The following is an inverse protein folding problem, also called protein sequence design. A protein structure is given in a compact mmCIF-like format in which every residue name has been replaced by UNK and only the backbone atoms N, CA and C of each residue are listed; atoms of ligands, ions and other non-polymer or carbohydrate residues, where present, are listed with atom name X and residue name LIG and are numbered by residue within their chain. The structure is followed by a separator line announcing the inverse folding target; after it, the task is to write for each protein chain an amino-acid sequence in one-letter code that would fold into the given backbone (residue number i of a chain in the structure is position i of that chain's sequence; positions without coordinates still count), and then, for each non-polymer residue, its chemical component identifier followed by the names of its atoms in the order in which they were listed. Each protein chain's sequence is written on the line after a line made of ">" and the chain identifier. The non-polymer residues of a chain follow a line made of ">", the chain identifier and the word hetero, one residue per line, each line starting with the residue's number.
data_IF_630284686213
#
_entry.id   IF_630284686213
#
_cell.length_a   1.000
_cell.length_b   1.000
_cell.length_c   1.000
_cell.angle_alpha   90.00
_cell.angle_beta   90.00
_cell.angle_gamma   90.00
#
_symmetry.space_group_name_H-M   'P 1'
#
loop_
_entity.id
_entity.type
_entity.pdbx_description
1 polymer ?
#
# COMPACT_ATOMS: atom_id res chain seq x y z
N UNK A 1 43.13 11.83 25.75
CA UNK A 1 43.62 10.31 25.64
C UNK A 1 44.03 9.80 24.45
N UNK A 2 44.79 9.27 24.09
CA UNK A 2 44.95 8.08 23.06
C UNK A 2 44.98 8.41 21.37
N UNK A 3 45.31 8.36 20.59
CA UNK A 3 45.08 8.90 18.97
C UNK A 3 45.46 7.90 18.68
N UNK A 4 44.53 7.66 17.01
CA UNK A 4 45.34 6.73 16.13
C UNK A 4 45.32 5.32 15.85
N UNK A 5 44.34 5.12 15.07
CA UNK A 5 44.74 4.44 13.45
C UNK A 5 45.84 3.63 13.51
N UNK A 6 45.16 2.18 12.91
CA UNK A 6 45.93 1.55 12.00
C UNK A 6 45.33 0.02 11.15
N UNK A 7 44.97 0.52 9.60
CA UNK A 7 45.14 -0.61 8.74
C UNK A 7 45.89 -1.90 9.29
N UNK A 8 45.57 -3.17 9.30
CA UNK A 8 47.30 -4.14 9.10
C UNK A 8 46.42 -4.96 7.67
N UNK A 9 47.61 -5.29 6.76
CA UNK A 9 47.66 -6.37 5.79
C UNK A 9 47.72 -7.59 6.78
N UNK A 10 47.56 -8.44 6.00
CA UNK A 10 47.46 -10.01 5.69
C UNK A 10 49.06 -10.28 5.95
N UNK A 11 49.30 -11.39 6.65
CA UNK A 11 50.34 -12.48 6.69
C UNK A 11 50.60 -13.80 6.82
N UNK A 12 50.45 -14.66 6.40
CA UNK A 12 50.56 -15.98 6.63
C UNK A 12 52.31 -16.54 6.75
N UNK A 13 52.54 -17.20 7.29
CA UNK A 13 52.66 -18.59 6.82
C UNK A 13 52.63 -20.12 7.78
N UNK A 14 52.69 -21.39 7.26
CA UNK A 14 52.86 -23.02 7.24
C UNK A 14 52.53 -23.18 8.53
N UNK A 15 52.46 -24.78 9.02
CA UNK A 15 52.47 -25.78 7.59
C UNK A 15 52.17 -27.16 8.80
N UNK A 16 51.41 -27.95 8.04
CA UNK A 16 51.85 -29.43 8.11
C UNK A 16 51.04 -30.62 9.06
N UNK A 17 50.42 -31.20 8.45
CA UNK A 17 50.51 -32.21 8.54
C UNK A 17 48.96 -33.45 7.23
N UNK A 18 49.99 -34.20 6.60
CA UNK A 18 48.48 -35.02 5.76
C UNK A 18 47.93 -35.76 7.07
N UNK A 19 47.02 -36.58 6.57
CA UNK A 19 46.21 -37.60 6.99
C UNK A 19 45.16 -38.17 5.94
N UNK A 20 45.55 -38.90 4.66
CA UNK A 20 44.01 -39.47 4.55
C UNK A 20 43.52 -40.28 5.11
N UNK A 21 42.06 -39.89 5.29
CA UNK A 21 41.05 -41.03 5.64
C UNK A 21 39.98 -40.55 5.08
N UNK A 22 39.46 -41.57 4.17
CA UNK A 22 38.50 -41.65 3.42
C UNK A 22 37.37 -42.16 4.67
N UNK A 23 36.63 -41.57 4.65
CA UNK A 23 35.15 -42.25 5.02
C UNK A 23 33.89 -40.98 4.98
N UNK A 24 33.00 -41.55 3.96
CA UNK A 24 31.36 -41.29 4.29
C UNK A 24 31.22 -39.73 4.09
N UNK A 25 30.73 -39.56 2.88
CA UNK A 25 29.80 -37.88 2.54
C UNK A 25 28.76 -38.57 3.25
N UNK A 26 28.00 -38.36 4.39
CA UNK A 26 26.65 -38.35 4.87
C UNK A 26 26.13 -36.83 3.95
N UNK A 27 25.50 -36.85 3.11
CA UNK A 27 24.75 -35.68 2.39
C UNK A 27 23.34 -35.58 3.96
N UNK A 28 24.03 -34.54 4.33
CA UNK A 28 22.27 -34.83 5.31
C UNK A 28 21.26 -33.50 4.36
N UNK A 29 20.73 -33.71 3.69
CA UNK A 29 19.62 -33.50 2.86
C UNK A 29 18.57 -32.48 3.58
N UNK A 30 19.11 -31.46 4.02
CA UNK A 30 18.72 -30.23 3.87
C UNK A 30 16.74 -30.94 4.08
N UNK A 31 16.02 -30.48 4.85
CA UNK A 31 14.40 -31.11 4.57
C UNK A 31 13.89 -30.22 3.37
N UNK A 32 12.80 -30.43 2.30
CA UNK A 32 12.64 -29.98 1.48
C UNK A 32 11.72 -28.57 1.99
N UNK A 33 11.74 -27.22 1.75
CA UNK A 33 11.30 -26.15 2.18
C UNK A 33 9.85 -26.28 1.87
N UNK A 34 8.98 -26.23 2.70
CA UNK A 34 7.56 -26.49 2.64
C UNK A 34 7.47 -25.51 1.23
N UNK A 35 6.44 -26.13 -0.06
CA UNK A 35 5.79 -25.39 -0.76
C UNK A 35 5.03 -24.40 0.16
N UNK A 36 5.14 -22.49 -0.71
CA UNK A 36 4.08 -22.15 -0.29
C UNK A 36 2.73 -22.13 -0.67
N UNK A 37 1.83 -22.74 0.15
CA UNK A 37 0.73 -23.26 -0.33
C UNK A 37 0.08 -21.84 -0.18
N UNK A 38 -0.90 -20.98 -0.73
CA UNK A 38 -1.45 -19.48 -1.28
C UNK A 38 -2.75 -19.54 0.13
N UNK A 39 -2.97 -19.18 0.52
CA UNK A 39 -4.41 -18.68 1.37
C UNK A 39 -5.23 -18.49 0.86
N UNK A 40 -6.55 -19.73 1.12
CA UNK A 40 -8.01 -19.44 0.27
C UNK A 40 -8.64 -18.37 1.27
N UNK A 41 -8.11 -18.03 2.72
CA UNK A 41 -9.77 -16.86 2.90
C UNK A 41 -9.81 -15.67 2.70
N UNK A 42 -10.83 -15.39 2.00
CA UNK A 42 -11.20 -13.87 1.66
C UNK A 42 -11.14 -13.54 3.06
N UNK A 43 -10.77 -12.26 3.07
CA UNK A 43 -10.92 -11.32 4.33
C UNK A 43 -11.40 -10.09 4.06
N UNK A 44 -11.24 -9.64 2.84
CA UNK A 44 -11.94 -9.25 2.12
C UNK A 44 -13.45 -8.57 2.08
N UNK A 45 -14.58 -8.13 3.18
CA UNK A 45 -15.38 -7.86 3.40
C UNK A 45 -15.93 -6.42 2.68
N UNK A 46 -16.85 -6.31 2.18
CA UNK A 46 -16.96 -4.37 1.85
C UNK A 46 -16.78 -3.46 2.43
N UNK A 47 -17.32 -3.89 4.26
CA UNK A 47 -17.17 -3.19 4.89
C UNK A 47 -15.68 -2.85 5.00
N UNK A 48 -14.89 -3.81 5.60
CA UNK A 48 -13.35 -3.83 5.53
C UNK A 48 -12.86 -2.81 4.58
N UNK A 49 -12.71 -2.87 3.30
CA UNK A 49 -12.57 -2.25 2.20
C UNK A 49 -13.35 -0.73 2.13
N UNK A 50 -14.38 -0.31 2.37
CA UNK A 50 -15.09 0.91 2.95
C UNK A 50 -14.42 1.71 3.95
N UNK A 51 -14.28 0.49 5.11
CA UNK A 51 -12.76 1.71 6.63
C UNK A 51 -11.84 1.42 5.95
N UNK A 52 -11.34 0.65 4.98
CA UNK A 52 -9.55 1.33 4.28
C UNK A 52 -9.76 2.25 3.06
N UNK A 53 -10.86 2.83 2.54
CA UNK A 53 -11.31 3.79 1.67
C UNK A 53 -11.44 5.17 2.60
N UNK A 54 -12.36 4.90 4.01
CA UNK A 54 -12.45 6.35 4.65
C UNK A 54 -11.08 6.45 5.22
N UNK A 55 -10.21 5.95 6.01
CA UNK A 55 -8.88 6.26 6.77
C UNK A 55 -7.81 6.33 5.44
N UNK A 56 -8.18 6.29 3.94
CA UNK A 56 -6.73 7.09 3.55
C UNK A 56 -5.20 6.25 2.79
N UNK A 57 -5.54 5.11 3.88
CA UNK A 57 -4.48 3.96 3.59
C UNK A 57 -3.81 3.61 2.36
N UNK A 58 -2.52 3.05 2.21
CA UNK A 58 -2.03 2.76 1.25
C UNK A 58 -2.67 0.95 1.20
N UNK A 59 -2.56 0.61 -0.38
CA UNK A 59 -2.63 -0.87 -0.56
C UNK A 59 -1.96 -1.60 0.49
N UNK A 60 -0.75 -0.85 0.49
CA UNK A 60 0.70 -2.21 1.34
C UNK A 60 0.76 -1.41 2.70
N UNK A 61 -0.13 -0.42 3.25
CA UNK A 61 -0.63 -0.46 4.65
C UNK A 61 -1.30 -1.01 5.27
N UNK A 62 -2.33 -1.51 4.46
CA UNK A 62 -3.79 -2.22 4.48
C UNK A 62 -3.36 -3.23 4.58
N UNK A 63 -2.72 -3.94 3.91
CA UNK A 63 -1.94 -5.13 4.13
C UNK A 63 -1.86 -5.31 5.25
N UNK A 64 -0.55 -4.63 5.83
CA UNK A 64 0.22 -5.03 7.24
C UNK A 64 -1.09 -4.71 8.83
N UNK A 65 -2.06 -3.65 8.02
CA UNK A 65 -2.97 -3.66 9.17
C UNK A 65 -3.68 -5.33 8.97
N UNK A 66 -4.04 -5.40 8.15
CA UNK A 66 -5.12 -6.63 8.08
C UNK A 66 -4.21 -8.04 8.53
N UNK A 67 -2.75 -7.64 8.28
CA UNK A 67 -2.30 -9.13 8.37
C UNK A 67 -1.66 -9.29 10.45
N UNK A 68 -1.37 -7.55 11.07
CA UNK A 68 -1.48 -7.73 11.56
C UNK A 68 -2.60 -8.01 13.44
N UNK A 69 -3.87 -7.44 12.72
CA UNK A 69 -5.13 -7.74 12.92
C UNK A 69 -5.49 -9.64 12.53
N UNK A 70 -5.34 -10.01 11.75
CA UNK A 70 -5.13 -11.36 11.77
C UNK A 70 -4.20 -12.12 12.85
N UNK A 71 -3.11 -12.19 12.78
CA UNK A 71 -2.16 -12.54 13.77
C UNK A 71 -3.06 -12.69 15.08
N UNK A 72 -3.60 -10.99 15.19
CA UNK A 72 -4.01 -11.20 16.93
C UNK A 72 -4.96 -11.44 16.69
N UNK A 73 -6.01 -12.16 16.01
CA UNK A 73 -7.16 -12.74 16.04
C UNK A 73 -6.62 -14.42 16.23
N UNK A 74 -5.71 -14.92 16.23
CA UNK A 74 -4.84 -16.01 15.99
C UNK A 74 -5.07 -16.49 14.61
N UNK A 75 -5.50 -15.74 13.16
CA UNK A 75 -5.24 -16.43 11.99
C UNK A 75 -3.62 -16.43 11.64
N UNK A 76 -3.48 -17.45 11.32
CA UNK A 76 -2.14 -17.59 10.18
C UNK A 76 -1.91 -16.60 9.14
N UNK A 77 -0.98 -15.48 8.74
CA UNK A 77 -1.17 -14.96 7.41
C UNK A 77 -1.27 -15.64 6.24
N UNK A 78 -0.66 -17.11 6.30
CA UNK A 78 -0.96 -18.08 4.97
C UNK A 78 -2.04 -18.65 4.61
N UNK A 79 -3.21 -18.59 5.60
CA UNK A 79 -4.52 -18.91 5.38
C UNK A 79 -5.34 -17.99 4.85
N UNK A 80 -4.92 -16.54 4.72
CA UNK A 80 -5.43 -15.74 4.26
C UNK A 80 -5.32 -15.15 3.09
N UNK A 81 -5.96 -15.03 2.20
CA UNK A 81 -5.64 -14.34 0.84
C UNK A 81 -4.92 -12.86 0.43
N UNK A 82 -3.85 -12.90 1.04
CA UNK A 82 -3.33 -11.05 1.54
C UNK A 82 -2.36 -10.75 0.53
N UNK A 83 -2.66 -10.08 -0.68
CA UNK A 83 -1.67 -9.08 -1.46
C UNK A 83 -2.24 -7.72 -1.67
N UNK A 84 -1.17 -6.68 -1.66
CA UNK A 84 -1.39 -5.25 -1.96
C UNK A 84 -2.30 -5.55 -3.57
N UNK A 85 -2.29 -6.31 -4.49
CA UNK A 85 -3.31 -5.84 -5.46
C UNK A 85 -4.40 -6.77 -5.21
N UNK A 86 -4.65 -7.53 -4.42
CA UNK A 86 -5.96 -7.63 -4.43
C UNK A 86 -6.60 -6.87 -3.52
N UNK A 87 -6.08 -5.99 -2.59
CA UNK A 87 -6.87 -5.15 -1.74
C UNK A 87 -7.16 -4.09 -2.52
N UNK A 88 -6.57 -3.90 -3.60
CA UNK A 88 -6.31 -2.87 -4.69
C UNK A 88 -7.47 -3.15 -5.86
N UNK A 89 -7.46 -4.45 -5.94
CA UNK A 89 -8.80 -4.63 -6.74
C UNK A 89 -9.79 -4.77 -5.93
N UNK A 90 -10.33 -5.08 -5.06
CA UNK A 90 -11.17 -5.02 -3.90
C UNK A 90 -11.68 -3.60 -3.76
N UNK A 91 -10.65 -2.55 -3.41
CA UNK A 91 -11.09 -1.40 -3.63
C UNK A 91 -11.95 -0.98 -4.56
N UNK A 92 -11.40 -1.05 -5.81
CA UNK A 92 -11.67 -0.30 -7.03
C UNK A 92 -13.13 -1.04 -7.43
N UNK A 93 -13.36 -2.55 -6.65
CA UNK A 93 -14.42 -3.16 -7.44
C UNK A 93 -15.53 -2.26 -6.14
N UNK A 94 -15.42 -2.10 -5.13
CA UNK A 94 -16.14 -1.15 -4.14
C UNK A 94 -16.59 0.22 -4.36
N UNK A 95 -14.94 1.00 -5.09
CA UNK A 95 -15.38 2.38 -5.69
C UNK A 95 -16.48 2.07 -6.71
N UNK A 96 -16.49 1.44 -7.62
CA UNK A 96 -17.44 1.32 -8.70
C UNK A 96 -18.79 0.63 -8.50
N UNK A 97 -18.74 -0.27 -7.35
CA UNK A 97 -20.24 -0.57 -6.68
C UNK A 97 -20.62 1.38 -6.33
N UNK A 98 -20.03 1.70 -5.14
CA UNK A 98 -20.87 2.39 -4.52
C UNK A 98 -21.05 3.76 -5.69
N UNK A 99 -19.87 4.33 -6.54
CA UNK A 99 -20.31 5.36 -7.54
C UNK A 99 -21.57 4.79 -8.27
N UNK A 100 -22.15 3.73 -8.53
CA UNK A 100 -23.41 3.31 -8.73
C UNK A 100 -24.69 2.66 -8.01
N UNK A 101 -24.01 2.90 -6.99
CA UNK A 101 -25.17 3.09 -5.70
C UNK A 101 -25.62 4.46 -5.66
N UNK A 102 -24.97 5.45 -5.65
CA UNK A 102 -24.75 6.81 -5.20
C UNK A 102 -25.82 7.44 -6.71
N UNK A 103 -25.19 7.16 -7.91
CA UNK A 103 -25.75 7.60 -9.13
C UNK A 103 -27.63 7.10 -8.98
N UNK A 104 -27.81 5.64 -8.51
CA UNK A 104 -28.89 5.55 -8.52
C UNK A 104 -29.65 5.89 -7.54
N UNK A 105 -29.02 5.95 -6.36
CA UNK A 105 -30.34 6.65 -4.89
C UNK A 105 -29.65 8.04 -4.75
N UNK A 106 -29.12 8.66 -5.65
CA UNK A 106 -28.92 10.28 -5.82
C UNK A 106 -30.24 10.98 -6.39
N UNK A 107 -31.20 11.34 -5.61
CA UNK A 107 -32.35 12.29 -6.09
C UNK A 107 -32.47 13.28 -5.17
N UNK A 108 -32.09 14.92 -5.09
CA UNK A 108 -31.93 15.93 -4.24
C UNK A 108 -33.07 16.34 -5.02
N UNK A 109 -33.97 17.18 -3.88
CA UNK A 109 -35.16 17.97 -3.96
C UNK A 109 -35.42 18.76 -5.04
N UNK A 110 -33.60 19.61 -4.86
CA UNK A 110 -33.50 20.65 -6.04
C UNK A 110 -32.21 20.04 -6.95
N UNK A 111 -32.09 20.22 -7.80
CA UNK A 111 -30.78 19.97 -8.19
C UNK A 111 -29.57 20.87 -8.12
N UNK A 112 -28.87 20.12 -7.68
CA UNK A 112 -26.93 21.28 -7.50
C UNK A 112 -26.30 22.00 -8.54
N UNK A 113 -26.23 23.15 -8.63
CA UNK A 113 -25.62 24.29 -9.76
C UNK A 113 -24.21 23.94 -9.17
N UNK A 114 -23.69 23.49 -10.18
CA UNK A 114 -22.30 23.44 -10.55
C UNK A 114 -21.49 24.77 -11.60
N UNK A 115 -20.87 25.42 -10.44
CA UNK A 115 -19.84 26.11 -10.99
C UNK A 115 -18.84 26.07 -11.55
N UNK A 116 -18.25 26.83 -12.47
CA UNK A 116 -16.86 26.03 -13.48
C UNK A 116 -16.08 27.73 -13.16
N UNK A 117 -15.21 28.03 -12.36
CA UNK A 117 -14.70 29.35 -12.17
C UNK A 117 -13.26 29.22 -12.34
N UNK A 118 -12.12 29.71 -13.74
CA UNK A 118 -11.14 29.74 -14.15
C UNK A 118 -10.18 30.63 -13.02
N UNK A 119 -9.15 30.84 -12.42
CA UNK A 119 -8.44 31.50 -12.00
C UNK A 119 -6.48 31.40 -11.92
N UNK A 120 -6.20 32.16 -11.96
CA UNK A 120 -4.50 32.20 -12.28
C UNK A 120 -4.03 32.10 -10.76
N UNK A 121 -3.73 31.17 -9.92
CA UNK A 121 -3.52 30.87 -8.57
C UNK A 121 -1.45 30.93 -8.49
N UNK A 122 -1.07 31.75 -7.69
CA UNK A 122 0.49 31.34 -7.61
C UNK A 122 0.78 30.04 -7.03
N UNK A 123 2.18 29.07 -7.08
CA UNK A 123 2.25 28.36 -6.64
C UNK A 123 3.48 28.29 -5.98
N UNK A 124 4.01 27.14 -4.98
CA UNK A 124 4.93 27.15 -4.08
C UNK A 124 5.96 27.35 -4.63
N UNK A 125 6.55 27.04 -5.27
CA UNK A 125 7.41 27.45 -6.97
C UNK A 125 7.80 28.64 -7.31
N UNK A 126 6.84 29.75 -7.01
CA UNK A 126 6.54 31.18 -7.06
C UNK A 126 6.24 31.12 -8.67
N UNK A 127 5.88 29.97 -9.50
CA UNK A 127 5.05 30.04 -10.97
C UNK A 127 4.02 30.01 -10.56
N UNK A 128 3.09 30.85 -11.60
CA UNK A 128 1.74 31.02 -11.51
C UNK A 128 1.07 29.66 -12.34
N UNK A 129 -0.23 29.15 -12.05
CA UNK A 129 -0.64 28.18 -12.69
C UNK A 129 -2.63 28.24 -12.76
N UNK A 130 -2.67 28.16 -14.01
CA UNK A 130 -4.55 28.57 -14.09
C UNK A 130 -4.72 27.07 -13.37
N UNK A 131 -5.95 27.45 -12.83
CA UNK A 131 -6.46 26.51 -11.45
C UNK A 131 -8.32 26.41 -12.10
N UNK A 132 -8.88 25.91 -12.05
CA UNK A 132 -10.67 25.77 -12.43
C UNK A 132 -10.74 25.29 -10.95
N UNK A 133 -11.79 26.56 -9.90
CA UNK A 133 -12.43 26.33 -8.85
C UNK A 133 -14.50 25.82 -9.51
N UNK A 134 -14.02 24.39 -8.83
CA UNK A 134 -15.42 23.58 -9.11
C UNK A 134 -16.74 24.00 -7.40
N UNK A 135 -16.99 24.98 -7.40
CA UNK A 135 -17.64 25.10 -6.20
C UNK A 135 -19.21 24.43 -6.39
N UNK A 136 -19.78 23.72 -6.07
CA UNK A 136 -21.62 23.19 -5.98
C UNK A 136 -22.48 24.21 -5.08
N UNK A 137 -23.35 24.55 -5.41
CA UNK A 137 -24.02 25.49 -4.86
C UNK A 137 -25.81 24.41 -4.71
N UNK A 138 -26.82 24.33 -3.79
CA UNK A 138 -27.77 23.54 -3.80
C UNK A 138 -28.29 24.04 -2.33
N UNK A 139 -29.75 23.65 -2.25
CA UNK A 139 -30.51 23.84 -1.07
C UNK A 139 -30.05 24.88 0.00
N UNK A 140 -29.50 26.19 0.02
CA UNK A 140 -28.60 26.98 0.71
C UNK A 140 -27.61 26.63 1.03
N UNK A 141 -26.38 25.41 0.50
CA UNK A 141 -25.37 25.04 0.95
C UNK A 141 -24.09 25.66 -0.23
N UNK A 142 -22.83 25.79 0.20
CA UNK A 142 -22.18 25.69 -0.94
C UNK A 142 -21.22 25.19 -0.54
N UNK A 143 -20.47 23.99 -1.65
CA UNK A 143 -19.40 23.37 -1.53
C UNK A 143 -18.21 23.58 -2.28
N UNK A 144 -16.90 23.64 -2.28
CA UNK A 144 -16.29 23.29 -2.69
C UNK A 144 -15.58 21.75 -3.17
N UNK A 145 -15.86 21.05 -4.13
CA UNK A 145 -15.02 19.92 -4.79
C UNK A 145 -13.68 19.75 -4.72
N UNK A 146 -12.96 21.07 -5.92
CA UNK A 146 -12.15 20.88 -6.27
C UNK A 146 -11.13 22.42 -6.68
N UNK A 147 -10.02 21.91 -7.02
CA UNK A 147 -9.22 23.32 -7.52
C UNK A 147 -8.23 22.72 -8.31
N UNK A 148 -8.68 21.61 -9.40
CA UNK A 148 -7.59 21.15 -10.13
C UNK A 148 -6.50 22.21 -10.93
N UNK A 149 -5.39 22.03 -11.10
CA UNK A 149 -4.46 22.72 -11.84
C UNK A 149 -5.06 22.44 -13.38
N UNK A 150 -4.96 23.04 -14.56
CA UNK A 150 -5.50 23.13 -15.44
C UNK A 150 -3.82 22.48 -16.40
N UNK A 151 -3.68 21.78 -16.91
CA UNK A 151 -2.22 21.66 -18.12
C UNK A 151 -2.28 22.14 -19.58
N UNK A 152 -1.60 23.20 -19.65
CA UNK A 152 -1.73 23.70 -20.81
C UNK A 152 -0.37 23.05 -21.79
#
# INVERSE_FOLDING_TARGET
>A
MVELESSFESSSPANAADTSTSSSNAGVASPPKPLRTRGTKSVLSPDLVGALDRTGVSSRRALGIVAATASSLGHGPQELVLNPESIGQARAKYRSTLAKDIKETFSPPTPPTVHWEEKILPQDDGTRAERLAIPVTGEGVEKLLGVPKLHS
#
